data_IF_954011265767
#
_entry.id   IF_954011265767
#
_cell.length_a   1.000
_cell.length_b   1.000
_cell.length_c   1.000
_cell.angle_alpha   90.00
_cell.angle_beta   90.00
_cell.angle_gamma   90.00
#
_symmetry.space_group_name_H-M   'P 1'
#
loop_
_entity.id
_entity.type
_entity.pdbx_description
1 polymer ?
#
# COMPACT_ATOMS: atom_id res chain seq x y z
N UNK A 1 25.51 49.40 -50.14
CA UNK A 1 24.65 49.01 -48.40
C UNK A 1 24.27 47.73 -49.02
N UNK A 2 24.87 46.63 -48.29
CA UNK A 2 24.73 45.24 -48.64
C UNK A 2 23.47 44.56 -46.84
N UNK A 3 22.63 44.10 -47.51
CA UNK A 3 22.11 43.59 -46.57
C UNK A 3 22.04 42.27 -46.06
N UNK A 4 23.22 41.94 -45.24
CA UNK A 4 23.17 40.22 -45.05
C UNK A 4 22.18 39.82 -44.44
N UNK A 5 21.86 38.79 -45.10
CA UNK A 5 20.22 38.05 -44.91
C UNK A 5 21.37 36.87 -43.72
N UNK A 6 20.85 36.95 -42.40
CA UNK A 6 20.72 36.49 -41.85
C UNK A 6 19.77 34.85 -41.78
N UNK A 7 20.67 33.78 -42.30
CA UNK A 7 19.61 32.24 -41.85
C UNK A 7 19.63 31.85 -41.03
N UNK A 8 18.23 32.33 -40.33
CA UNK A 8 17.67 31.48 -38.95
C UNK A 8 17.69 29.77 -39.18
N UNK A 9 18.37 29.22 -38.46
CA UNK A 9 18.49 27.52 -38.32
C UNK A 9 17.12 27.47 -38.12
N UNK A 10 16.89 26.09 -38.87
CA UNK A 10 15.76 25.78 -38.71
C UNK A 10 15.40 24.59 -37.10
N UNK A 11 14.94 25.05 -36.08
CA UNK A 11 15.35 24.12 -35.06
C UNK A 11 14.01 23.21 -35.59
N UNK A 12 14.91 21.76 -35.68
CA UNK A 12 13.99 20.36 -35.73
C UNK A 12 12.96 20.21 -34.87
N UNK A 13 11.97 20.62 -34.56
CA UNK A 13 10.92 20.41 -33.63
C UNK A 13 10.76 18.37 -33.98
N UNK A 14 11.39 17.42 -34.00
CA UNK A 14 11.28 16.27 -33.81
C UNK A 14 10.07 15.44 -33.19
N UNK A 15 9.11 15.14 -34.02
CA UNK A 15 7.72 14.47 -33.33
C UNK A 15 8.53 13.20 -32.41
N UNK A 16 7.33 12.27 -31.63
CA UNK A 16 7.65 11.29 -31.02
C UNK A 16 7.30 9.87 -31.65
N UNK A 17 8.69 9.23 -31.85
CA UNK A 17 7.91 8.11 -32.61
C UNK A 17 7.24 7.04 -32.21
N UNK A 18 6.46 6.05 -32.74
CA UNK A 18 5.72 4.82 -32.07
C UNK A 18 6.53 4.13 -31.92
N UNK A 19 7.96 3.65 -31.88
CA UNK A 19 9.18 3.20 -31.62
C UNK A 19 9.67 3.45 -30.37
N UNK A 20 9.76 4.68 -30.06
CA UNK A 20 9.92 5.12 -28.99
C UNK A 20 9.02 4.72 -27.61
N UNK A 21 7.74 4.73 -28.09
CA UNK A 21 6.65 4.47 -27.30
C UNK A 21 6.53 2.82 -27.01
N UNK A 22 6.62 2.41 -27.88
CA UNK A 22 6.90 1.12 -28.40
C UNK A 22 7.92 0.24 -26.63
N UNK A 23 9.17 0.82 -27.15
CA UNK A 23 10.41 0.63 -25.72
C UNK A 23 9.91 0.90 -24.69
N UNK A 24 9.00 2.41 -24.35
CA UNK A 24 8.72 2.73 -23.14
C UNK A 24 7.77 1.56 -22.19
N UNK A 25 6.47 1.23 -23.45
CA UNK A 25 5.31 0.28 -22.74
C UNK A 25 6.24 -0.85 -21.90
N UNK A 26 7.14 -1.34 -23.34
CA UNK A 26 7.92 -2.94 -22.77
C UNK A 26 8.73 -2.84 -21.76
N UNK A 27 9.23 -1.81 -21.68
CA UNK A 27 9.76 -1.14 -20.07
C UNK A 27 9.13 -1.09 -18.99
N UNK A 28 8.14 -0.50 -18.65
CA UNK A 28 6.72 -0.66 -17.90
C UNK A 28 6.10 -1.90 -17.75
N UNK A 29 6.23 -2.57 -18.72
CA UNK A 29 5.68 -3.71 -18.40
C UNK A 29 5.87 -4.93 -17.51
N UNK A 30 7.84 -4.77 -18.44
CA UNK A 30 8.75 -5.39 -17.15
C UNK A 30 8.00 -4.98 -15.76
N UNK A 31 8.61 -3.97 -15.52
CA UNK A 31 8.86 -3.50 -14.16
C UNK A 31 7.08 -3.73 -13.14
N UNK A 32 5.90 -3.21 -14.01
CA UNK A 32 4.75 -3.99 -13.40
C UNK A 32 4.63 -5.37 -13.11
N UNK A 33 5.29 -6.40 -13.76
CA UNK A 33 4.98 -7.79 -13.74
C UNK A 33 6.11 -7.94 -12.15
N UNK A 34 6.77 -7.25 -12.15
CA UNK A 34 7.76 -7.17 -10.52
C UNK A 34 7.06 -6.54 -9.43
N UNK A 35 6.67 -5.27 -9.71
CA UNK A 35 6.08 -4.39 -8.40
C UNK A 35 4.92 -4.59 -8.17
N UNK A 36 4.28 -5.05 -8.97
CA UNK A 36 2.75 -5.59 -8.85
C UNK A 36 2.73 -6.72 -7.61
N UNK A 37 3.14 -8.00 -7.20
CA UNK A 37 3.66 -9.04 -6.79
C UNK A 37 4.27 -8.68 -5.42
N UNK A 38 5.09 -7.95 -5.68
CA UNK A 38 5.73 -6.96 -4.47
C UNK A 38 5.62 -6.49 -3.72
N UNK A 39 4.49 -5.19 -4.21
CA UNK A 39 3.52 -4.56 -3.46
C UNK A 39 2.17 -5.31 -2.78
N UNK A 40 1.31 -6.10 -3.60
CA UNK A 40 0.81 -7.06 -2.74
C UNK A 40 1.12 -7.75 -1.86
N UNK A 41 2.66 -8.44 -1.65
CA UNK A 41 3.02 -8.87 -0.58
C UNK A 41 3.18 -8.28 0.19
N UNK A 42 3.59 -6.65 0.34
CA UNK A 42 3.95 -5.32 1.40
C UNK A 42 3.10 -5.42 1.84
N UNK A 43 1.72 -5.11 1.06
CA UNK A 43 0.61 -4.91 1.85
C UNK A 43 -0.10 -5.92 2.89
N UNK A 44 -0.03 -7.19 2.37
CA UNK A 44 -0.22 -8.34 3.33
C UNK A 44 0.29 -8.60 4.41
N UNK A 45 1.84 -7.77 4.23
CA UNK A 45 2.73 -7.72 5.64
C UNK A 45 2.31 -6.64 6.64
N UNK A 46 1.88 -5.44 5.92
CA UNK A 46 1.64 -4.51 6.68
C UNK A 46 0.49 -5.02 7.50
N UNK A 47 -1.01 -5.58 6.94
CA UNK A 47 -2.16 -5.35 7.44
C UNK A 47 -1.96 -6.99 8.68
N UNK A 48 -0.55 -8.05 8.19
CA UNK A 48 -0.51 -8.88 9.26
C UNK A 48 0.11 -8.41 10.51
N UNK A 49 0.58 -7.51 10.26
CA UNK A 49 1.73 -6.47 11.63
C UNK A 49 0.50 -5.35 12.35
N UNK A 50 -0.44 -5.17 11.58
CA UNK A 50 -1.59 -4.16 11.96
C UNK A 50 -2.20 -5.33 13.24
N UNK A 51 -2.76 -6.20 12.43
CA UNK A 51 -3.06 -7.38 13.22
C UNK A 51 -2.98 -8.11 14.44
N UNK A 52 -1.30 -7.99 14.45
CA UNK A 52 -0.51 -8.39 15.25
C UNK A 52 -0.39 -7.23 16.44
N UNK A 53 -0.35 -6.07 16.05
CA UNK A 53 -0.31 -4.71 17.12
C UNK A 53 -2.03 -4.86 17.58
N UNK A 54 -3.08 -5.43 16.84
CA UNK A 54 -4.27 -5.22 17.47
C UNK A 54 -4.47 -6.09 18.73
N UNK A 55 -3.78 -7.57 18.28
CA UNK A 55 -4.31 -8.53 19.04
C UNK A 55 -2.71 -8.33 20.45
N UNK A 56 -2.34 -7.83 20.56
CA UNK A 56 -1.01 -7.01 21.48
C UNK A 56 -1.71 -6.00 22.08
N UNK A 57 -2.63 -4.86 21.56
CA UNK A 57 -4.00 -4.21 22.24
C UNK A 57 -5.18 -5.02 23.38
N UNK A 58 -5.37 -6.11 22.63
CA UNK A 58 -6.59 -6.65 23.07
C UNK A 58 -6.15 -7.37 24.61
N UNK A 59 -4.95 -7.78 24.34
CA UNK A 59 -4.00 -8.95 25.46
C UNK A 59 -4.38 -7.64 26.85
N UNK A 60 -3.41 -6.33 26.36
CA UNK A 60 -3.38 -5.46 27.17
C UNK A 60 -4.74 -5.23 28.22
N UNK A 61 -5.71 -5.05 27.56
CA UNK A 61 -7.20 -4.62 27.68
C UNK A 61 -7.58 -5.99 29.17
N UNK A 62 -7.81 -7.18 28.78
CA UNK A 62 -7.71 -8.13 28.83
C UNK A 62 -6.83 -8.25 30.38
N UNK A 63 -5.33 -7.92 30.20
CA UNK A 63 -4.85 -7.86 31.60
C UNK A 63 -5.31 -7.47 32.84
N UNK A 64 -6.00 -5.72 31.99
CA UNK A 64 -6.21 -4.45 33.11
C UNK A 64 -7.86 -5.23 33.50
N UNK A 65 -8.76 -5.73 33.01
CA UNK A 65 -9.93 -6.31 33.09
C UNK A 65 -9.67 -7.51 34.42
N UNK A 66 -8.96 -8.30 33.95
CA UNK A 66 -8.28 -9.35 35.08
C UNK A 66 -7.65 -9.04 36.09
N UNK A 67 -6.81 -8.02 36.30
CA UNK A 67 -6.35 -7.20 37.77
C UNK A 67 -8.19 -6.30 38.25
N UNK A 68 -9.04 -6.43 37.65
CA UNK A 68 -10.34 -5.88 38.18
C UNK A 68 -11.31 -6.75 38.95
N UNK A 69 -11.29 -7.58 37.79
CA UNK A 69 -12.45 -8.50 37.99
C UNK A 69 -11.89 -10.43 38.13
N UNK A 70 -10.40 -10.06 38.53
CA UNK A 70 -10.04 -11.42 38.66
C UNK A 70 -10.68 -12.73 38.14
N UNK A 71 -11.10 -12.59 36.70
CA UNK A 71 -11.54 -12.89 35.75
C UNK A 71 -11.22 -12.27 34.17
N UNK A 72 -11.21 -13.57 32.61
CA UNK A 72 -11.74 -12.99 31.77
C UNK A 72 -12.43 -13.43 31.13
N UNK A 73 -13.61 -13.71 31.83
CA UNK A 73 -15.25 -13.90 31.51
C UNK A 73 -15.65 -12.81 30.85
N UNK A 74 -16.55 -13.15 30.22
CA UNK A 74 -17.23 -11.41 29.39
C UNK A 74 -16.31 -9.78 28.94
N UNK A 75 -15.42 -10.32 29.04
CA UNK A 75 -14.32 -9.56 28.68
C UNK A 75 -14.86 -8.77 27.10
N UNK A 76 -15.09 -7.65 26.62
CA UNK A 76 -15.85 -7.41 25.41
C UNK A 76 -14.84 -6.75 25.09
N UNK A 77 -14.28 -7.15 23.68
CA UNK A 77 -13.43 -6.44 22.75
C UNK A 77 -13.85 -5.57 22.42
N UNK A 78 -12.81 -4.53 22.32
CA UNK A 78 -13.06 -3.28 21.98
C UNK A 78 -12.89 -2.86 20.30
N UNK A 79 -12.73 -4.02 19.64
CA UNK A 79 -12.94 -4.08 18.24
C UNK A 79 -12.94 -5.67 17.28
N UNK A 80 -13.59 -5.63 16.44
CA UNK A 80 -13.91 -7.28 16.17
C UNK A 80 -13.01 -7.63 15.10
N UNK A 81 -12.35 -6.20 14.04
CA UNK A 81 -11.80 -6.95 12.93
C UNK A 81 -10.55 -5.98 12.78
N UNK A 82 -10.01 -6.51 11.77
CA UNK A 82 -8.45 -6.20 11.59
C UNK A 82 -8.20 -6.45 9.99
N UNK A 83 -7.77 -5.57 9.25
CA UNK A 83 -7.30 -3.74 9.90
C UNK A 83 -8.52 -3.04 10.25
N UNK A 84 -8.49 -1.95 11.00
CA UNK A 84 -9.15 -1.46 11.54
C UNK A 84 -10.22 -0.39 10.78
N UNK A 85 -9.34 0.13 10.00
CA UNK A 85 -9.09 1.08 8.70
C UNK A 85 -8.98 1.01 7.24
N UNK A 86 -9.14 1.25 5.98
CA UNK A 86 -8.29 1.29 4.74
C UNK A 86 -9.05 -0.41 3.80
N UNK A 87 -10.42 -0.70 3.76
CA UNK A 87 -10.89 -1.62 3.07
C UNK A 87 -11.11 -2.60 3.84
N UNK A 88 -11.93 -3.84 2.96
CA UNK A 88 -12.58 -4.53 3.23
C UNK A 88 -11.85 -6.01 4.14
N UNK A 89 -13.14 -6.07 5.38
CA UNK A 89 -12.59 -6.91 6.61
C UNK A 89 -11.46 -8.24 6.15
N UNK A 90 -10.32 -8.69 6.72
CA UNK A 90 -9.30 -9.81 6.14
C UNK A 90 -8.97 -10.54 7.86
N UNK A 91 -9.43 -10.17 8.58
CA UNK A 91 -9.15 -10.65 9.92
C UNK A 91 -10.72 -10.72 11.27
N UNK A 92 -11.24 -11.50 11.37
CA UNK A 92 -12.32 -11.18 12.35
C UNK A 92 -11.27 -11.73 13.85
N UNK A 93 -11.66 -10.76 15.01
CA UNK A 93 -11.32 -11.21 15.99
C UNK A 93 -12.16 -11.47 17.15
N UNK A 94 -12.04 -12.71 17.91
CA UNK A 94 -13.47 -13.26 19.01
C UNK A 94 -12.76 -13.69 20.27
N UNK A 95 -12.83 -13.14 21.51
CA UNK A 95 -12.57 -13.79 22.50
C UNK A 95 -12.96 -15.33 22.44
N UNK A 96 -12.58 -16.45 22.68
CA UNK A 96 -12.43 -17.47 23.27
C UNK A 96 -14.10 -17.71 24.53
N UNK A 97 -14.89 -17.75 24.21
CA UNK A 97 -15.90 -18.17 25.42
C UNK A 97 -15.33 -19.64 26.79
#
# INVERSE_FOLDING_TARGET
>A
MDHSHKRAGRRFARGFTLVELMVVVAIVAILAGIALPSYQDSVRKSRRAQAKADLVEIAQGLERFHSVNNSYVDYALPFKISPRVGGATQYNLAAAN
#
